data_IF_211618147245
#
_entry.id   IF_211618147245
#
_cell.length_a   1.000
_cell.length_b   1.000
_cell.length_c   1.000
_cell.angle_alpha   90.00
_cell.angle_beta   90.00
_cell.angle_gamma   90.00
#
_symmetry.space_group_name_H-M   'P 1'
#
loop_
_entity.id
_entity.type
_entity.pdbx_description
1 polymer ?
#
# COMPACT_ATOMS: atom_id res chain seq x y z
N UNK A 1 -39.00 -37.03 -26.08
CA UNK A 1 -39.33 -36.29 -25.67
C UNK A 1 -37.34 -35.70 -25.86
N UNK A 2 -37.15 -34.90 -26.78
CA UNK A 2 -35.68 -34.58 -26.58
C UNK A 2 -35.54 -33.08 -25.85
N UNK A 3 -34.26 -33.28 -25.22
CA UNK A 3 -33.52 -32.10 -24.89
C UNK A 3 -33.75 -30.56 -25.20
N UNK A 4 -33.18 -30.90 -26.25
CA UNK A 4 -33.32 -29.71 -27.77
C UNK A 4 -35.05 -28.79 -27.71
N UNK A 5 -36.12 -29.73 -27.80
CA UNK A 5 -37.33 -29.49 -27.80
C UNK A 5 -37.92 -28.48 -26.41
N UNK A 6 -37.42 -29.29 -24.97
CA UNK A 6 -37.65 -28.60 -24.00
C UNK A 6 -37.22 -27.15 -24.08
N UNK A 7 -35.51 -27.25 -24.70
CA UNK A 7 -34.92 -26.12 -24.37
C UNK A 7 -35.52 -25.11 -25.92
N UNK A 8 -36.07 -25.35 -26.94
CA UNK A 8 -36.70 -24.39 -27.62
C UNK A 8 -38.05 -24.21 -27.50
N UNK A 9 -38.93 -24.70 -26.26
CA UNK A 9 -40.33 -24.06 -25.76
C UNK A 9 -39.88 -22.89 -24.16
N UNK A 10 -38.96 -23.32 -23.59
CA UNK A 10 -38.24 -22.30 -22.98
C UNK A 10 -38.02 -20.82 -23.71
N UNK A 11 -37.63 -21.11 -24.77
CA UNK A 11 -37.38 -19.93 -25.16
C UNK A 11 -38.63 -19.43 -26.20
N UNK A 12 -39.50 -19.82 -26.99
CA UNK A 12 -40.44 -19.56 -26.93
C UNK A 12 -41.60 -19.31 -26.30
N UNK A 13 -41.81 -19.71 -25.09
CA UNK A 13 -42.48 -18.97 -24.55
C UNK A 13 -41.66 -17.79 -23.34
N UNK A 14 -42.66 -16.62 -23.39
CA UNK A 14 -42.45 -15.40 -23.80
C UNK A 14 -40.91 -15.00 -22.75
N UNK A 15 -40.30 -14.52 -23.17
CA UNK A 15 -38.19 -14.31 -22.57
C UNK A 15 -38.78 -14.07 -20.88
N UNK A 16 -37.33 -15.20 -20.03
CA UNK A 16 -37.82 -15.22 -18.99
C UNK A 16 -37.16 -13.88 -18.26
N UNK A 17 -37.05 -12.76 -18.95
CA UNK A 17 -36.03 -11.93 -18.81
C UNK A 17 -37.48 -10.90 -18.26
N UNK A 18 -38.46 -11.19 -18.79
CA UNK A 18 -40.11 -10.03 -18.72
C UNK A 18 -40.32 -10.79 -17.28
N UNK A 19 -40.46 -11.99 -16.71
CA UNK A 19 -41.01 -12.28 -15.35
C UNK A 19 -40.09 -11.84 -14.55
N UNK A 20 -38.45 -11.62 -14.31
CA UNK A 20 -37.96 -11.54 -13.50
C UNK A 20 -38.06 -10.22 -13.21
N UNK A 21 -38.16 -9.07 -14.17
CA UNK A 21 -37.86 -7.71 -14.54
C UNK A 21 -39.53 -7.28 -13.38
N UNK A 22 -40.50 -7.79 -13.80
CA UNK A 22 -41.92 -7.62 -13.38
C UNK A 22 -41.71 -8.22 -11.85
N UNK A 23 -41.02 -9.15 -11.64
CA UNK A 23 -41.00 -10.04 -10.10
C UNK A 23 -40.29 -8.73 -9.20
N UNK A 24 -39.05 -7.89 -9.73
CA UNK A 24 -38.33 -6.90 -9.26
C UNK A 24 -38.85 -5.81 -9.21
N UNK A 25 -39.56 -5.32 -10.23
CA UNK A 25 -40.47 -4.01 -10.08
C UNK A 25 -41.45 -4.45 -9.01
N UNK A 26 -42.04 -5.45 -8.95
CA UNK A 26 -43.24 -5.28 -7.54
C UNK A 26 -42.10 -6.07 -6.24
N UNK A 27 -40.77 -6.20 -6.04
CA UNK A 27 -40.51 -6.46 -4.64
C UNK A 27 -39.54 -4.94 -4.32
N UNK A 28 -39.37 -3.67 -5.52
CA UNK A 28 -39.04 -2.93 -5.52
C UNK A 28 -40.04 -1.71 -4.70
N UNK A 29 -41.45 -2.43 -5.55
CA UNK A 29 -42.60 -1.11 -4.88
C UNK A 29 -42.96 -1.87 -3.45
N UNK A 30 -42.63 -2.98 -3.17
CA UNK A 30 -42.65 -3.38 -1.86
C UNK A 30 -41.82 -3.18 -0.88
N UNK A 31 -40.53 -2.67 -1.02
CA UNK A 31 -39.78 -2.13 -0.26
C UNK A 31 -39.66 -0.58 -0.09
N UNK A 32 -40.29 0.19 -1.17
CA UNK A 32 -40.13 1.24 -1.08
C UNK A 32 -41.82 1.79 -0.34
N UNK A 33 -42.73 0.60 -0.31
CA UNK A 33 -43.68 0.73 0.48
C UNK A 33 -43.72 1.11 2.03
N UNK A 34 -42.63 -0.36 2.28
CA UNK A 34 -42.66 -0.48 3.73
C UNK A 34 -41.47 0.88 4.02
N UNK A 35 -40.69 1.29 3.35
CA UNK A 35 -39.66 2.48 3.59
C UNK A 35 -40.45 3.72 4.21
N UNK A 36 -41.97 4.00 3.28
CA UNK A 36 -42.88 5.15 3.42
C UNK A 36 -43.26 5.07 4.42
N UNK A 37 -43.61 3.65 5.06
CA UNK A 37 -44.67 3.70 5.94
C UNK A 37 -43.59 3.59 7.37
N UNK A 38 -42.36 3.42 7.37
CA UNK A 38 -41.58 3.83 8.53
C UNK A 38 -41.35 5.12 8.29
N UNK A 39 -41.13 5.89 7.20
CA UNK A 39 -40.73 7.32 7.48
C UNK A 39 -41.64 8.37 7.78
N UNK A 40 -43.38 7.89 7.52
CA UNK A 40 -43.97 8.25 7.97
C UNK A 40 -44.52 7.91 9.61
N UNK A 41 -44.19 7.08 10.45
CA UNK A 41 -44.14 6.56 11.53
C UNK A 41 -42.65 7.01 12.42
N UNK A 42 -41.82 7.35 12.08
CA UNK A 42 -40.40 7.82 12.47
C UNK A 42 -40.56 9.56 13.27
N UNK A 43 -41.50 10.32 12.71
CA UNK A 43 -41.32 11.62 13.01
C UNK A 43 -42.59 11.39 14.31
N UNK A 44 -43.55 10.29 14.18
CA UNK A 44 -44.49 10.12 15.48
C UNK A 44 -43.63 9.87 16.65
N UNK A 45 -42.87 9.16 16.40
CA UNK A 45 -41.83 8.26 17.63
C UNK A 45 -40.99 9.28 18.30
N UNK A 46 -41.61 10.89 18.49
CA UNK A 46 -40.73 11.90 18.95
C UNK A 46 -41.13 12.28 20.57
N UNK A 47 -40.34 11.46 20.97
CA UNK A 47 -40.00 11.23 22.61
C UNK A 47 -38.76 10.61 22.89
N UNK A 48 -37.50 11.72 23.02
CA UNK A 48 -36.35 11.75 22.83
C UNK A 48 -36.26 11.39 24.43
N UNK A 49 -36.23 9.58 24.56
CA UNK A 49 -35.92 9.03 25.67
C UNK A 49 -34.65 9.27 26.83
N UNK A 50 -34.18 9.22 27.79
CA UNK A 50 -32.61 9.48 28.56
C UNK A 50 -31.96 8.82 27.46
N UNK A 51 -30.44 9.10 27.50
CA UNK A 51 -29.26 8.81 26.93
C UNK A 51 -29.34 7.01 27.10
N UNK A 52 -29.77 6.95 28.26
CA UNK A 52 -29.12 5.55 29.05
C UNK A 52 -30.53 4.55 28.34
N UNK A 53 -31.50 4.97 28.16
CA UNK A 53 -32.49 3.91 27.50
C UNK A 53 -32.61 3.88 25.62
N UNK A 54 -31.46 4.63 25.43
CA UNK A 54 -31.34 4.74 23.70
C UNK A 54 -30.01 3.77 24.02
N UNK A 55 -29.36 3.55 24.60
CA UNK A 55 -27.98 2.55 24.91
C UNK A 55 -28.48 1.45 24.82
N UNK A 56 -29.54 1.16 25.68
CA UNK A 56 -29.72 -0.15 26.10
C UNK A 56 -31.06 -0.42 24.80
N UNK A 57 -31.79 0.09 23.90
CA UNK A 57 -32.09 -0.70 23.11
C UNK A 57 -31.73 -0.50 21.43
N UNK A 58 -29.95 0.22 21.21
CA UNK A 58 -29.32 0.31 20.74
C UNK A 58 -28.33 -1.31 20.84
N UNK A 59 -28.49 -1.64 21.76
CA UNK A 59 -27.87 -2.86 22.41
C UNK A 59 -28.58 -3.80 22.15
N UNK A 60 -30.04 -3.94 22.15
CA UNK A 60 -31.37 -4.66 21.80
C UNK A 60 -31.64 -5.03 20.21
N UNK A 61 -30.90 -3.77 19.59
CA UNK A 61 -31.06 -3.90 18.15
C UNK A 61 -29.98 -4.75 17.47
N UNK A 62 -28.95 -4.65 18.19
CA UNK A 62 -27.70 -5.72 17.58
C UNK A 62 -28.41 -7.04 17.49
N UNK A 63 -28.87 -7.55 16.45
CA UNK A 63 -28.84 -9.34 16.53
C UNK A 63 -30.35 -9.25 16.33
N UNK A 64 -31.03 -8.16 15.23
CA UNK A 64 -32.37 -7.60 14.87
C UNK A 64 -32.51 -7.16 13.49
N UNK A 65 -33.02 -8.13 12.36
CA UNK A 65 -32.22 -7.69 11.36
C UNK A 65 -34.14 -7.11 11.07
N UNK A 66 -34.35 -5.68 10.51
CA UNK A 66 -35.31 -4.86 10.95
C UNK A 66 -36.19 -5.39 9.78
N UNK A 67 -35.79 -5.84 8.10
CA UNK A 67 -36.25 -6.26 7.33
C UNK A 67 -36.42 -7.60 6.85
N UNK A 68 -37.08 -8.73 7.22
CA UNK A 68 -37.23 -10.00 6.61
C UNK A 68 -37.78 -9.74 4.82
N UNK A 69 -36.54 -10.43 4.17
CA UNK A 69 -37.39 -10.56 2.68
C UNK A 69 -37.68 -11.76 2.69
N UNK A 70 -38.63 -11.96 1.54
CA UNK A 70 -39.37 -13.00 1.03
C UNK A 70 -38.25 -14.06 0.52
N UNK A 71 -38.29 -15.67 0.19
CA UNK A 71 -37.37 -16.53 -0.38
C UNK A 71 -37.21 -16.21 -1.56
N UNK A 72 -38.49 -15.55 -2.09
CA UNK A 72 -38.75 -15.75 -3.95
C UNK A 72 -37.97 -13.73 -3.90
N UNK A 73 -37.44 -12.87 -3.40
CA UNK A 73 -37.13 -12.04 -3.36
C UNK A 73 -35.80 -12.26 -4.18
N UNK A 74 -36.24 -10.78 -5.28
CA UNK A 74 -35.05 -10.53 -6.33
C UNK A 74 -34.26 -9.22 -6.01
N UNK A 75 -34.49 -8.96 -4.68
CA UNK A 75 -33.26 -7.66 -4.67
C UNK A 75 -31.95 -7.66 -4.42
N UNK A 76 -31.80 -9.07 -3.72
CA UNK A 76 -30.38 -9.55 -3.15
C UNK A 76 -30.00 -9.66 -4.29
N UNK A 77 -30.18 -10.83 -5.45
CA UNK A 77 -29.50 -10.98 -6.70
C UNK A 77 -29.38 -9.58 -7.81
N UNK A 78 -30.17 -8.90 -7.28
CA UNK A 78 -29.99 -7.60 -8.23
C UNK A 78 -28.75 -7.11 -7.53
N UNK A 79 -28.72 -6.13 -6.20
CA UNK A 79 -27.95 -5.16 -5.34
C UNK A 79 -26.49 -6.24 -6.06
N UNK A 80 -26.55 -7.74 -5.44
CA UNK A 80 -25.36 -7.96 -5.94
C UNK A 80 -24.76 -7.93 -7.14
N UNK A 81 -25.53 -7.64 -8.34
CA UNK A 81 -24.87 -8.02 -9.76
C UNK A 81 -24.45 -6.54 -9.90
N UNK A 82 -25.66 -5.62 -9.41
CA UNK A 82 -24.65 -4.12 -9.42
C UNK A 82 -23.46 -3.88 -8.46
N UNK A 83 -23.57 -4.26 -7.41
CA UNK A 83 -21.99 -3.98 -6.61
C UNK A 83 -20.85 -5.01 -7.77
N UNK A 84 -21.05 -6.35 -8.09
CA UNK A 84 -20.30 -6.73 -9.19
C UNK A 84 -19.32 -5.91 -10.06
N UNK A 85 -20.77 -5.25 -10.92
CA UNK A 85 -20.48 -4.51 -11.89
C UNK A 85 -19.55 -3.00 -11.32
N UNK A 86 -20.06 -2.97 -10.47
CA UNK A 86 -19.67 -1.30 -9.78
C UNK A 86 -17.50 -1.70 -9.20
N UNK A 87 -17.45 -3.09 -8.43
CA UNK A 87 -16.01 -3.79 -8.59
C UNK A 87 -15.27 -3.59 -9.57
N UNK A 88 -16.03 -4.54 -10.51
CA UNK A 88 -15.44 -4.93 -12.32
C UNK A 88 -15.38 -3.80 -12.88
N UNK A 89 -16.22 -2.43 -12.73
CA UNK A 89 -15.34 -1.43 -13.42
C UNK A 89 -14.67 -0.28 -12.77
N UNK A 90 -14.32 -0.54 -11.00
CA UNK A 90 -13.28 0.18 -10.16
C UNK A 90 -11.79 -0.96 -10.56
N UNK A 91 -11.90 -2.24 -11.05
CA UNK A 91 -10.60 -2.84 -11.04
C UNK A 91 -10.39 -2.82 -13.26
N UNK A 92 -11.21 -2.28 -13.83
CA UNK A 92 -11.31 -2.58 -15.51
C UNK A 92 -10.75 -0.90 -15.91
N UNK A 93 -11.50 0.02 -15.24
CA UNK A 93 -11.31 1.12 -15.82
C UNK A 93 -9.44 1.12 -15.58
N UNK A 94 -8.96 1.50 -16.98
CA UNK A 94 -7.41 1.90 -17.04
C UNK A 94 -7.11 3.01 -16.02
N UNK A 95 -6.73 2.71 -14.63
CA UNK A 95 -5.73 3.44 -13.97
C UNK A 95 -5.30 4.82 -14.95
N UNK A 96 -4.96 5.96 -14.57
CA UNK A 96 -3.79 6.50 -15.18
C UNK A 96 -2.51 6.37 -14.94
N UNK A 97 -1.80 5.77 -16.18
CA UNK A 97 -0.19 5.35 -15.22
C UNK A 97 0.04 6.50 -14.41
N UNK A 98 0.20 6.05 -13.44
CA UNK A 98 0.85 6.85 -12.76
C UNK A 98 2.29 6.55 -12.92
N UNK A 99 2.52 7.38 -13.66
CA UNK A 99 4.38 7.88 -14.51
C UNK A 99 4.84 8.55 -12.82
N UNK A 100 5.41 7.57 -12.47
CA UNK A 100 5.96 8.62 -11.18
C UNK A 100 7.31 9.28 -11.78
N UNK A 101 7.09 10.02 -12.01
CA UNK A 101 8.05 10.73 -12.36
C UNK A 101 9.47 10.97 -11.66
N UNK A 102 10.36 10.02 -11.66
CA UNK A 102 11.96 9.94 -11.33
C UNK A 102 12.74 11.05 -11.60
N UNK A 103 12.96 11.56 -12.36
CA UNK A 103 13.81 12.45 -12.93
C UNK A 103 14.40 13.47 -12.35
N UNK A 104 13.68 13.68 -11.25
CA UNK A 104 14.29 14.38 -10.03
C UNK A 104 15.03 13.42 -9.22
N UNK A 105 15.07 12.36 -8.84
CA UNK A 105 16.10 11.19 -8.25
C UNK A 105 17.00 11.25 -8.90
N UNK A 106 16.83 10.77 -10.24
CA UNK A 106 17.94 10.14 -11.32
C UNK A 106 19.00 11.73 -11.32
N UNK A 107 18.24 12.61 -11.70
CA UNK A 107 19.15 13.56 -11.71
C UNK A 107 20.41 13.96 -9.49
N UNK A 108 19.67 13.89 -8.77
CA UNK A 108 20.17 13.46 -7.99
C UNK A 108 21.63 12.27 -7.30
N UNK A 109 20.97 11.32 -7.98
CA UNK A 109 21.94 10.01 -7.98
C UNK A 109 23.30 10.81 -8.99
N UNK A 110 23.14 11.22 -10.29
CA UNK A 110 24.32 11.68 -11.21
C UNK A 110 25.10 12.60 -10.43
N UNK A 111 24.66 13.95 -9.87
CA UNK A 111 24.68 14.67 -9.23
C UNK A 111 25.97 14.12 -7.95
N UNK A 112 25.17 13.14 -7.14
CA UNK A 112 26.18 12.72 -5.96
C UNK A 112 27.49 11.55 -6.69
N UNK A 113 26.91 10.93 -8.22
CA UNK A 113 28.17 9.86 -8.25
C UNK A 113 28.74 10.80 -8.98
N UNK A 114 28.86 12.24 -9.64
CA UNK A 114 30.14 12.85 -9.87
C UNK A 114 30.91 13.43 -8.85
N UNK A 115 30.03 14.24 -7.80
CA UNK A 115 31.10 14.25 -6.49
C UNK A 115 31.88 13.11 -6.00
N UNK A 116 30.72 12.09 -5.80
CA UNK A 116 31.99 10.87 -5.30
C UNK A 116 33.43 10.36 -6.46
N UNK A 117 33.14 10.39 -7.38
CA UNK A 117 34.03 10.20 -8.54
C UNK A 117 35.79 11.28 -8.49
N UNK A 118 34.55 12.59 -8.12
CA UNK A 118 35.23 14.17 -8.24
C UNK A 118 36.49 14.04 -7.08
N UNK A 119 35.57 12.84 -5.95
CA UNK A 119 36.44 12.93 -4.64
C UNK A 119 37.92 11.76 -4.33
N UNK A 120 37.37 10.88 -5.43
CA UNK A 120 38.45 9.27 -5.16
C UNK A 120 39.34 10.02 -6.68
N UNK A 121 39.34 11.16 -7.67
CA UNK A 121 40.38 11.33 -8.33
C UNK A 121 41.23 12.72 -7.29
N UNK A 122 40.89 13.11 -6.22
CA UNK A 122 41.28 13.70 -5.74
C UNK A 122 42.02 12.83 -4.40
N UNK A 123 41.53 12.19 -3.91
CA UNK A 123 41.94 11.28 -3.00
C UNK A 123 43.02 10.49 -3.60
N UNK A 124 43.28 10.04 -5.05
CA UNK A 124 44.38 9.37 -5.62
C UNK A 124 45.17 10.08 -5.86
N UNK A 125 45.07 11.39 -6.56
CA UNK A 125 46.11 12.65 -6.60
C UNK A 125 46.92 13.14 -5.86
N UNK A 126 46.28 12.80 -4.23
CA UNK A 126 46.76 13.32 -3.07
C UNK A 126 47.67 11.89 -2.64
N UNK A 127 47.44 10.27 -2.27
CA UNK A 127 47.77 9.64 -2.87
C UNK A 127 49.06 9.24 -3.50
N UNK A 128 49.13 9.98 -4.75
CA UNK A 128 50.52 9.43 -5.72
C UNK A 128 51.97 10.33 -5.14
N UNK A 129 51.51 11.69 -4.61
CA UNK A 129 52.67 12.27 -4.90
C UNK A 129 53.28 12.39 -2.71
N UNK A 130 52.15 11.72 -2.34
CA UNK A 130 52.57 12.16 -0.43
C UNK A 130 52.79 11.21 0.48
N UNK A 131 53.20 10.12 -0.05
CA UNK A 131 53.61 8.71 0.56
C UNK A 131 55.30 8.96 0.56
N UNK A 132 56.11 9.83 1.06
CA UNK A 132 57.33 9.52 1.23
C UNK A 132 57.27 9.29 2.69
N UNK A 133 57.92 7.59 2.78
CA UNK A 133 58.12 7.03 3.95
C UNK A 133 59.19 7.34 4.82
N UNK A 134 59.11 8.20 6.10
CA UNK A 134 59.74 8.62 7.09
C UNK A 134 60.84 7.53 7.58
N UNK A 135 60.59 5.98 7.36
CA UNK A 135 61.47 5.09 8.06
C UNK A 135 63.30 5.26 7.26
N UNK A 136 63.03 5.66 5.61
CA UNK A 136 64.53 5.78 5.29
C UNK A 136 65.50 7.36 6.58
N UNK A 137 64.97 8.11 6.75
CA UNK A 137 65.84 9.23 7.17
C UNK A 137 65.55 8.71 8.65
N UNK A 138 64.61 7.93 9.39
CA UNK A 138 64.88 7.44 10.59
C UNK A 138 65.78 6.27 11.07
N UNK A 139 66.19 5.70 9.79
CA UNK A 139 67.39 4.42 9.52
C UNK A 139 68.39 5.34 9.75
N UNK A 140 68.59 6.43 8.73
CA UNK A 140 69.77 7.08 8.61
C UNK A 140 70.06 7.80 10.62
N UNK A 141 69.15 8.26 10.92
CA UNK A 141 69.16 9.02 12.02
C UNK A 141 70.01 7.75 13.44
N UNK A 142 68.98 6.21 13.39
CA UNK A 142 69.82 5.42 13.87
C UNK A 142 70.90 4.94 13.69
N UNK A 143 71.35 5.09 12.58
CA UNK A 143 72.86 4.08 12.04
C UNK A 143 73.79 5.39 12.84
N UNK A 144 73.66 7.09 12.64
CA UNK A 144 74.30 7.77 13.23
C UNK A 144 74.44 8.11 14.40
N UNK A 145 73.26 7.48 15.36
CA UNK A 145 73.55 7.44 16.82
C UNK A 145 74.04 6.20 17.45
N UNK A 146 74.41 4.84 16.27
CA UNK A 146 74.97 3.50 16.91
C UNK A 146 76.49 4.00 16.44
N UNK A 147 76.95 4.58 15.72
CA UNK A 147 78.06 5.21 15.86
C UNK A 147 78.64 6.13 16.44
N UNK A 148 78.19 6.85 16.93
CA UNK A 148 78.32 7.49 18.05
C UNK A 148 78.04 6.90 19.42
N UNK A 149 77.39 6.06 19.50
CA UNK A 149 77.09 5.44 20.91
C UNK A 149 78.64 4.13 21.06
N UNK A 150 78.99 3.65 20.09
CA UNK A 150 80.02 2.81 19.62
C UNK A 150 81.34 3.55 19.65
N UNK A 151 81.97 5.29 19.55
CA UNK A 151 82.61 5.55 19.58
C UNK A 151 82.75 6.23 21.14
N UNK A 152 81.57 6.52 21.99
CA UNK A 152 81.65 6.64 23.34
C UNK A 152 82.19 5.55 24.14
N UNK A 153 81.55 4.60 23.86
CA UNK A 153 82.20 3.22 24.05
C UNK A 153 83.54 2.66 24.13
N UNK A 154 84.00 3.28 22.87
CA UNK A 154 85.61 3.24 22.76
C UNK A 154 86.61 4.13 23.60
N UNK A 155 85.70 5.10 23.69
CA UNK A 155 86.97 6.04 24.45
C UNK A 155 86.57 6.13 25.83
N UNK A 156 85.47 5.25 26.21
CA UNK A 156 85.34 4.59 28.01
C UNK A 156 86.42 3.57 28.33
N UNK A 157 86.04 2.56 27.50
CA UNK A 157 87.01 1.23 27.23
C UNK A 157 88.02 1.95 27.34
N UNK A 158 89.03 2.67 26.57
CA UNK A 158 90.50 2.68 26.27
C UNK A 158 90.85 4.33 27.40
N UNK A 159 90.06 4.34 28.42
CA UNK A 159 90.00 5.36 29.60
C UNK A 159 90.02 4.78 30.97
N UNK A 160 89.85 3.42 30.85
CA UNK A 160 90.12 2.37 31.92
C UNK A 160 91.40 1.05 31.51
#
# INVERSE_FOLDING_TARGET
MSLRNRLQDIIQQETPTNAYSNQLKKDISRVEQFTRDCDRVLPTLHDSDSIDKQIIALYDTYGRIPYNHDKNDTINTATTSVILQELIKKYTSPKPPTTIDLSFLIAQLEANNKEKQKMLQTLHGSLSPAFESPLESKVEEASQLQTELDEFIKVITSRI
#
